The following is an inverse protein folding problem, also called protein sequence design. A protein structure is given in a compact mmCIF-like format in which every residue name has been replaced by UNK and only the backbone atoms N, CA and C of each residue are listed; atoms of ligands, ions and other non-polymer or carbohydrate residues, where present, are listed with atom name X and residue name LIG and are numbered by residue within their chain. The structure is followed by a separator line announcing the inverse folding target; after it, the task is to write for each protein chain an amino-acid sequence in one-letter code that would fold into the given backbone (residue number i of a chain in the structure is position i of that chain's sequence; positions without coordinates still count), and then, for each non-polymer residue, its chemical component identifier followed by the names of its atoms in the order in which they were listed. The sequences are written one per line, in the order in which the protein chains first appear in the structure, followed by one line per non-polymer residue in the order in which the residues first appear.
data_IF_815286622844
#
_entry.id   IF_815286622844
#
_cell.length_a   1.000
_cell.length_b   1.000
_cell.length_c   1.000
_cell.angle_alpha   90.00
_cell.angle_beta   90.00
_cell.angle_gamma   90.00
#
_symmetry.space_group_name_H-M   'P 1'
#
loop_
_entity.id
_entity.type
_entity.pdbx_description
1 polymer ?
#
# COMPACT_ATOMS: atom_id res chain seq x y z
N UNK A 1 -19.99 -12.62 22.38
CA UNK A 1 -20.12 -11.57 21.36
C UNK A 1 -19.13 -10.96 21.10
N UNK A 2 -18.36 -11.83 20.05
CA UNK A 2 -17.01 -11.35 19.28
C UNK A 2 -17.47 -10.05 18.57
N UNK A 3 -16.56 -8.81 19.51
CA UNK A 3 -16.61 -7.63 18.37
C UNK A 3 -16.16 -7.80 17.12
N UNK A 4 -17.26 -8.09 16.01
CA UNK A 4 -17.39 -8.09 14.22
C UNK A 4 -16.41 -6.98 14.22
N UNK A 5 -14.69 -7.23 13.70
CA UNK A 5 -13.88 -6.72 12.70
C UNK A 5 -13.55 -4.98 12.22
N UNK A 6 -13.02 -4.59 13.04
CA UNK A 6 -12.02 -3.67 13.14
C UNK A 6 -11.05 -3.98 12.48
N UNK A 7 -10.68 -4.07 10.98
CA UNK A 7 -9.41 -3.83 10.23
C UNK A 7 -9.54 -2.54 10.01
N UNK A 8 -8.06 -2.48 10.57
CA UNK A 8 -7.57 -0.75 10.53
C UNK A 8 -6.77 -0.33 9.29
N UNK A 9 -6.55 -1.75 8.48
CA UNK A 9 -6.80 -1.38 6.83
C UNK A 9 -6.83 -1.74 5.92
N UNK A 10 -8.69 -1.57 6.45
CA UNK A 10 -9.53 -1.42 5.49
C UNK A 10 -9.81 -0.32 4.60
N UNK A 11 -10.06 0.05 3.50
CA UNK A 11 -9.93 1.60 2.99
C UNK A 11 -11.25 2.19 3.64
N UNK A 12 -12.48 1.18 3.73
CA UNK A 12 -13.63 2.24 4.18
C UNK A 12 -13.65 2.36 5.72
N UNK A 13 -13.10 1.84 6.59
CA UNK A 13 -12.33 2.26 7.97
C UNK A 13 -11.32 3.75 7.61
N UNK A 14 -10.07 3.49 6.90
CA UNK A 14 -9.40 4.75 7.16
C UNK A 14 -9.96 5.81 6.09
N UNK A 15 -11.22 5.70 5.16
CA UNK A 15 -12.11 6.97 4.37
C UNK A 15 -12.91 7.53 5.58
N UNK A 16 -13.97 6.82 6.44
CA UNK A 16 -14.60 6.95 8.11
C UNK A 16 -13.74 7.76 8.86
N UNK A 17 -12.43 7.22 8.74
CA UNK A 17 -11.43 8.17 10.05
C UNK A 17 -11.06 9.49 9.49
N UNK A 18 -10.98 9.51 8.04
CA UNK A 18 -10.77 11.00 7.37
C UNK A 18 -11.84 11.96 7.51
N UNK A 19 -13.03 11.56 7.31
CA UNK A 19 -14.25 12.40 7.49
C UNK A 19 -14.49 12.86 8.58
N UNK A 20 -14.24 11.68 10.36
CA UNK A 20 -14.19 12.34 10.99
C UNK A 20 -13.07 13.07 11.46
N UNK A 21 -12.08 13.25 10.93
CA UNK A 21 -11.34 14.47 11.44
C UNK A 21 -11.58 15.39 10.55
N UNK A 22 -11.70 15.40 9.49
CA UNK A 22 -12.14 16.73 8.39
C UNK A 22 -13.45 17.75 9.21
N UNK A 23 -14.22 16.84 9.88
CA UNK A 23 -15.50 17.06 10.73
C UNK A 23 -14.98 17.74 11.64
N UNK A 24 -14.16 17.30 12.79
CA UNK A 24 -13.67 17.87 14.02
C UNK A 24 -12.57 19.29 13.19
N UNK A 25 -11.96 18.83 12.12
CA UNK A 25 -10.89 19.98 11.86
C UNK A 25 -12.32 21.25 11.33
N UNK A 26 -13.17 21.04 10.81
CA UNK A 26 -13.91 22.27 10.14
C UNK A 26 -14.37 23.27 11.62
N UNK A 27 -14.81 21.86 12.83
CA UNK A 27 -15.31 22.64 13.87
C UNK A 27 -14.17 23.80 14.74
N UNK A 28 -12.86 23.11 14.41
CA UNK A 28 -12.06 24.01 15.39
C UNK A 28 -11.65 25.00 14.40
N UNK A 29 -11.91 24.92 12.89
CA UNK A 29 -11.91 26.08 12.89
C UNK A 29 -12.50 27.23 13.00
N UNK A 30 -14.11 27.04 12.72
CA UNK A 30 -14.63 27.80 13.41
C UNK A 30 -14.57 28.32 14.62
N UNK A 31 -13.87 27.50 15.80
CA UNK A 31 -13.40 28.37 16.71
C UNK A 31 -12.87 29.29 16.78
N UNK A 32 -11.69 28.67 16.11
CA UNK A 32 -10.32 29.52 15.91
C UNK A 32 -10.38 30.84 15.64
N UNK A 33 -11.85 30.95 14.42
CA UNK A 33 -12.31 32.02 13.53
C UNK A 33 -12.99 33.05 14.85
N UNK A 34 -14.27 32.32 15.60
CA UNK A 34 -14.44 33.04 16.53
C UNK A 34 -13.84 33.58 17.89
N UNK A 35 -12.99 32.61 18.66
CA UNK A 35 -11.51 33.48 19.39
C UNK A 35 -10.77 34.47 18.83
N UNK A 36 -10.48 34.59 17.42
CA UNK A 36 -9.89 35.71 16.84
C UNK A 36 -10.62 37.07 16.90
N UNK A 37 -11.95 36.85 16.41
CA UNK A 37 -13.34 38.24 16.82
C UNK A 37 -13.27 38.63 17.73
N UNK A 38 -12.92 37.61 18.93
CA UNK A 38 -12.92 38.51 20.13
C UNK A 38 -11.04 38.65 20.70
N UNK A 39 -11.10 38.73 20.29
CA UNK A 39 -9.30 38.97 20.80
C UNK A 39 -8.77 38.05 21.59
N UNK A 40 -9.37 37.14 21.63
CA UNK A 40 -8.73 36.03 22.91
C UNK A 40 -7.58 34.96 22.22
N UNK A 41 -6.61 34.53 22.52
CA UNK A 41 -5.84 33.09 22.69
C UNK A 41 -6.15 32.03 22.13
N UNK A 42 -6.33 31.81 20.36
CA UNK A 42 -6.58 30.34 20.04
C UNK A 42 -5.81 28.89 20.37
N UNK A 43 -4.28 29.10 20.93
CA UNK A 43 -3.46 28.82 20.98
C UNK A 43 -3.81 27.18 20.83
N UNK A 44 -4.48 26.55 21.68
CA UNK A 44 -5.16 24.96 21.88
C UNK A 44 -5.85 24.76 20.82
N UNK A 45 -6.55 25.31 20.14
CA UNK A 45 -7.19 24.94 18.61
C UNK A 45 -6.41 25.13 18.03
N UNK A 46 -5.17 26.10 17.49
CA UNK A 46 -4.29 25.83 16.89
C UNK A 46 -3.72 24.47 16.74
N UNK A 47 -2.80 24.43 18.03
CA UNK A 47 -2.30 22.52 18.59
C UNK A 47 -3.16 21.41 18.22
N UNK A 48 -4.05 21.68 18.79
CA UNK A 48 -5.18 20.38 18.07
C UNK A 48 -5.48 20.69 16.59
N UNK A 49 -5.31 21.87 16.13
CA UNK A 49 -5.61 21.85 14.47
C UNK A 49 -4.04 21.14 13.87
N UNK A 50 -3.15 21.31 14.64
CA UNK A 50 -1.78 20.49 14.13
C UNK A 50 -1.82 18.96 13.80
N UNK A 51 -2.63 18.62 15.48
CA UNK A 51 -2.26 17.60 15.62
C UNK A 51 -3.61 16.58 14.45
N UNK A 52 -4.28 16.65 14.26
CA UNK A 52 -5.38 16.55 13.27
C UNK A 52 -4.87 16.69 11.48
N UNK A 53 -3.84 17.67 11.35
CA UNK A 53 -3.53 17.45 10.42
C UNK A 53 -1.97 16.50 9.95
N UNK A 54 -2.07 16.18 10.81
CA UNK A 54 -0.56 14.91 11.12
C UNK A 54 -0.99 14.02 11.01
N UNK A 55 -2.38 13.65 11.68
CA UNK A 55 -2.98 12.09 11.90
C UNK A 55 -3.63 11.90 10.12
N UNK A 56 -4.17 12.73 9.84
CA UNK A 56 -4.86 13.19 8.48
C UNK A 56 -3.56 12.50 7.72
N UNK A 57 -2.69 13.28 7.71
CA UNK A 57 -1.19 12.77 6.59
C UNK A 57 -1.11 11.58 6.87
N UNK A 58 -0.72 10.75 8.27
CA UNK A 58 -0.60 9.71 8.32
C UNK A 58 -1.78 8.40 7.59
N UNK A 59 -2.79 8.80 8.20
CA UNK A 59 -4.13 7.93 7.02
C UNK A 59 -3.84 7.84 5.46
N UNK A 60 -3.57 9.07 5.24
CA UNK A 60 -3.19 9.14 3.51
C UNK A 60 -2.01 8.38 3.26
N UNK A 61 -0.96 8.77 3.80
CA UNK A 61 0.39 7.82 3.82
C UNK A 61 0.20 6.07 3.67
N UNK A 62 -1.19 5.81 4.99
CA UNK A 62 -1.25 4.15 4.88
C UNK A 62 -2.08 4.20 3.79
N UNK A 63 -2.80 4.94 3.01
CA UNK A 63 -3.77 4.79 1.55
C UNK A 63 -3.00 4.27 0.54
N UNK A 64 -1.95 5.36 0.78
CA UNK A 64 -0.87 4.70 -0.31
C UNK A 64 -0.12 3.74 -0.28
N UNK A 65 0.61 3.27 0.80
CA UNK A 65 0.99 2.17 0.91
C UNK A 65 0.11 0.64 0.78
N UNK A 66 -1.23 0.75 0.80
CA UNK A 66 -2.03 -0.57 1.04
C UNK A 66 -2.50 -0.55 -0.75
N UNK A 67 -2.40 0.41 -1.25
CA UNK A 67 -2.52 0.56 -2.84
C UNK A 67 -1.08 0.07 -3.41
N UNK A 68 -0.15 0.81 -2.81
CA UNK A 68 1.49 -0.35 -3.47
C UNK A 68 1.62 -1.65 -3.48
N UNK A 69 0.79 -2.22 -1.98
CA UNK A 69 1.09 -3.65 -1.88
C UNK A 69 0.05 -4.13 -2.46
N UNK A 70 -1.10 -3.45 -2.77
CA UNK A 70 -1.93 -4.34 -3.99
C UNK A 70 -1.43 -4.63 -5.65
N UNK A 71 -0.95 -4.12 -5.90
CA UNK A 71 -0.44 -3.25 -7.03
C UNK A 71 0.76 -4.60 -7.35
N UNK A 72 1.95 -4.36 -5.78
CA UNK A 72 2.97 -5.70 -5.59
C UNK A 72 2.26 -6.94 -6.36
N UNK A 73 1.37 -6.77 -5.55
CA UNK A 73 1.01 -8.44 -5.39
C UNK A 73 0.23 -8.84 -6.72
N UNK A 74 -0.41 -7.53 -8.08
CA UNK A 74 -0.82 -7.66 -9.07
C UNK A 74 0.17 -8.31 -10.19
N UNK A 75 1.62 -7.56 -9.07
CA UNK A 75 2.64 -7.87 -10.32
C UNK A 75 3.08 -9.25 -10.03
N UNK A 76 3.21 -9.42 -9.03
CA UNK A 76 4.13 -11.10 -8.37
C UNK A 76 3.19 -12.17 -9.20
N UNK A 77 1.90 -12.08 -9.35
CA UNK A 77 0.96 -12.95 -9.57
C UNK A 77 1.29 -13.01 -11.03
N UNK A 78 0.92 -11.95 -12.16
CA UNK A 78 1.46 -11.81 -13.05
C UNK A 78 2.78 -12.10 -13.72
N UNK A 79 3.52 -11.68 -12.86
CA UNK A 79 4.94 -12.69 -13.34
C UNK A 79 5.07 -14.00 -13.02
N UNK A 80 4.42 -14.48 -11.92
CA UNK A 80 4.30 -16.02 -11.74
C UNK A 80 3.55 -16.57 -12.85
N UNK A 81 2.62 -16.55 -13.18
CA UNK A 81 2.06 -16.24 -14.66
C UNK A 81 3.26 -16.85 -15.86
N UNK A 82 3.87 -15.68 -15.99
CA UNK A 82 4.51 -15.80 -17.31
C UNK A 82 5.83 -16.39 -16.87
N UNK A 83 6.05 -16.83 -15.93
CA UNK A 83 7.27 -17.72 -15.36
C UNK A 83 6.71 -19.39 -15.52
N UNK A 84 5.64 -19.73 -15.29
CA UNK A 84 5.11 -21.07 -15.48
C UNK A 84 4.64 -20.87 -16.74
N UNK A 85 4.30 -19.89 -17.85
CA UNK A 85 4.29 -20.08 -19.10
C UNK A 85 6.00 -20.64 -19.95
N UNK A 86 6.35 -20.07 -19.17
CA UNK A 86 7.83 -20.26 -19.96
C UNK A 86 8.66 -21.51 -19.37
N UNK A 87 8.41 -21.89 -18.00
CA UNK A 87 8.67 -23.32 -17.87
C UNK A 87 8.03 -24.68 -18.92
N UNK A 88 6.65 -24.26 -18.87
CA UNK A 88 6.01 -25.30 -20.00
C UNK A 88 6.61 -25.38 -21.40
N UNK A 89 6.84 -24.25 -21.72
CA UNK A 89 7.22 -24.22 -22.91
C UNK A 89 8.99 -24.87 -23.01
N UNK A 90 9.64 -24.44 -21.91
CA UNK A 90 10.78 -24.77 -21.72
C UNK A 90 10.73 -26.66 -21.72
N UNK A 91 9.87 -27.05 -21.42
CA UNK A 91 9.89 -28.51 -21.18
C UNK A 91 9.60 -29.32 -22.23
N UNK A 92 8.44 -28.08 -23.46
CA UNK A 92 7.83 -28.95 -24.40
C UNK A 92 8.78 -29.18 -25.43
N UNK A 93 9.87 -28.17 -25.48
CA UNK A 93 10.75 -28.25 -26.15
C UNK A 93 11.72 -28.78 -26.06
N UNK A 94 12.28 -29.42 -24.93
CA UNK A 94 13.28 -30.53 -24.08
C UNK A 94 12.88 -31.75 -24.52
N UNK A 95 11.71 -31.96 -24.98
CA UNK A 95 11.02 -33.50 -25.17
C UNK A 95 10.88 -33.50 -26.43
N UNK A 96 11.16 -32.88 -27.27
CA UNK A 96 11.32 -32.83 -29.02
C UNK A 96 12.34 -32.96 -29.40
N UNK A 97 13.95 -32.81 -28.65
CA UNK A 97 15.01 -32.89 -29.07
C UNK A 97 15.63 -31.76 -30.58
N UNK A 98 15.60 -30.55 -30.14
CA UNK A 98 15.88 -29.92 -30.88
C UNK A 98 15.60 -28.02 -30.38
N UNK A 99 17.35 -27.62 -30.56
CA UNK A 99 17.19 -25.97 -30.07
C UNK A 99 17.58 -25.57 -29.24
N UNK A 100 19.18 -26.01 -28.70
CA UNK A 100 19.88 -25.38 -27.44
C UNK A 100 19.26 -24.23 -27.13
N UNK A 101 19.72 -23.49 -28.13
CA UNK A 101 19.54 -21.41 -28.53
C UNK A 101 18.74 -21.12 -27.78
N UNK A 102 17.19 -21.60 -27.84
CA UNK A 102 16.23 -21.20 -27.78
C UNK A 102 15.61 -21.41 -26.64
N UNK A 103 15.95 -22.57 -26.12
CA UNK A 103 16.16 -23.19 -24.33
C UNK A 103 16.50 -22.73 -23.45
N UNK A 104 18.16 -22.00 -23.99
CA UNK A 104 19.07 -20.60 -23.28
C UNK A 104 18.36 -19.69 -22.88
N UNK A 105 17.65 -19.47 -24.15
CA UNK A 105 17.59 -17.69 -24.10
C UNK A 105 15.74 -17.72 -23.29
N UNK A 106 15.18 -19.07 -23.13
CA UNK A 106 13.82 -19.16 -22.31
C UNK A 106 14.09 -19.42 -20.73
N UNK A 107 15.41 -19.99 -20.76
CA UNK A 107 15.54 -20.20 -19.12
C UNK A 107 16.63 -18.68 -18.50
N UNK A 108 17.41 -18.04 -19.50
CA UNK A 108 17.87 -16.82 -19.21
C UNK A 108 16.43 -15.80 -18.53
N UNK A 109 15.29 -15.62 -19.94
CA UNK A 109 14.24 -15.12 -19.20
C UNK A 109 13.04 -15.65 -17.76
N UNK A 110 13.39 -16.96 -18.18
CA UNK A 110 12.64 -17.42 -16.50
C UNK A 110 13.87 -17.37 -15.31
N UNK A 111 14.81 -16.88 -15.28
CA UNK A 111 15.45 -16.32 -14.15
C UNK A 111 15.20 -14.72 -13.81
N UNK A 112 15.92 -14.41 -15.32
CA UNK A 112 15.07 -12.78 -14.65
C UNK A 112 13.90 -12.35 -14.31
N UNK A 113 12.56 -13.45 -14.85
CA UNK A 113 11.25 -13.11 -13.63
C UNK A 113 11.34 -13.71 -12.36
N UNK A 114 11.79 -14.33 -11.86
CA UNK A 114 12.46 -15.37 -10.61
C UNK A 114 13.01 -13.88 -9.71
N UNK A 115 13.98 -13.23 -10.57
CA UNK A 115 14.48 -11.82 -9.59
C UNK A 115 13.93 -11.05 -9.39
N UNK A 116 12.38 -10.66 -10.69
CA UNK A 116 11.86 -9.94 -10.60
C UNK A 116 10.63 -9.92 -9.40
N UNK A 117 10.09 -11.33 -9.06
CA UNK A 117 9.36 -11.58 -8.20
C UNK A 117 10.21 -11.95 -6.76
N UNK A 118 11.21 -11.87 -7.09
CA UNK A 118 12.69 -11.75 -5.61
C UNK A 118 12.19 -10.35 -5.29
N UNK A 119 12.78 -9.48 -6.11
CA UNK A 119 12.70 -8.19 -5.50
C UNK A 119 11.53 -7.50 -5.16
N UNK A 120 10.72 -7.89 -5.90
CA UNK A 120 8.98 -7.69 -5.63
C UNK A 120 8.68 -8.28 -3.90
N UNK A 121 8.93 -9.33 -4.07
CA UNK A 121 8.74 -9.88 -2.67
C UNK A 121 9.37 -9.10 -1.54
N UNK A 122 10.79 -8.55 -1.63
CA UNK A 122 11.27 -7.86 -0.66
C UNK A 122 10.39 -6.54 -0.42
N UNK A 123 10.35 -5.92 -1.22
CA UNK A 123 9.18 -4.63 -1.18
C UNK A 123 8.10 -4.63 -0.40
N UNK A 124 7.36 -5.94 -0.99
CA UNK A 124 6.34 -5.98 0.10
C UNK A 124 6.29 -6.34 1.33
N UNK A 125 7.27 -7.10 1.81
CA UNK A 125 7.76 -7.28 3.16
C UNK A 125 8.12 -6.27 3.81
N UNK A 126 8.89 -4.92 3.31
CA UNK A 126 8.66 -3.71 3.60
C UNK A 126 7.72 -3.16 4.09
N UNK A 127 6.92 -2.84 3.02
CA UNK A 127 6.02 -2.24 2.91
C UNK A 127 4.87 -2.79 3.80
N UNK A 128 5.04 -3.80 4.12
CA UNK A 128 4.05 -4.65 4.90
C UNK A 128 4.13 -4.33 6.60
N UNK A 129 5.65 -4.62 6.96
CA UNK A 129 6.18 -3.99 8.42
C UNK A 129 5.98 -2.47 8.61
N UNK A 130 6.36 -1.65 7.54
CA UNK A 130 5.89 0.06 7.63
C UNK A 130 4.52 0.15 8.16
N UNK A 131 3.53 -0.36 7.60
CA UNK A 131 2.23 -0.44 7.66
C UNK A 131 1.83 -1.20 8.86
N UNK A 132 2.46 -2.18 9.63
CA UNK A 132 2.07 -2.35 10.92
C UNK A 132 2.62 -2.09 12.25
N UNK A 133 3.67 -1.38 11.63
CA UNK A 133 4.77 -0.60 12.88
C UNK A 133 3.82 0.91 13.13
N UNK A 134 3.51 1.12 12.10
CA UNK A 134 1.93 2.47 12.24
C UNK A 134 0.55 2.18 12.62
N UNK A 135 0.29 0.89 13.35
CA UNK A 135 -0.71 0.42 14.08
C UNK A 135 -0.62 -0.11 15.75
#
# INVERSE_FOLDING_TARGET
MAMDGYNPNDPHSIKNEILKISSKREKISKKILHFNKLNLNPYNLIRQSKDLDQNMTDLYKRIANLNALNCINQKIWQYSYERNQIAIKILSLSGLYQDTTMIEELNKKHQEIIQKIQNLNQKYFHLQNELNANL
#
